data_IF_150513873086
#
_entry.id   IF_150513873086
#
_cell.length_a   1.000
_cell.length_b   1.000
_cell.length_c   1.000
_cell.angle_alpha   90.00
_cell.angle_beta   90.00
_cell.angle_gamma   90.00
#
_symmetry.space_group_name_H-M   'P 1'
#
loop_
_entity.id
_entity.type
_entity.pdbx_description
1 polymer ?
#
# COMPACT_ATOMS: atom_id res chain seq x y z
N UNK A 1 -33.66 9.13 -3.57
CA UNK A 1 -32.33 8.76 -2.57
C UNK A 1 -31.15 7.86 -3.28
N UNK A 2 -30.34 9.20 -3.54
CA UNK A 2 -29.07 8.66 -4.56
C UNK A 2 -27.83 7.48 -3.68
N UNK A 3 -27.55 7.16 -4.17
CA UNK A 3 -26.10 6.36 -3.44
C UNK A 3 -25.29 7.33 -3.86
N UNK A 4 -24.85 7.77 -2.64
CA UNK A 4 -23.78 8.46 -2.97
C UNK A 4 -22.20 7.67 -1.47
N UNK A 5 -22.60 6.55 -1.94
CA UNK A 5 -21.61 5.89 -0.91
C UNK A 5 -20.71 5.17 -1.78
N UNK A 6 -19.37 5.92 -1.29
CA UNK A 6 -18.24 4.62 -1.79
C UNK A 6 -17.64 5.04 -2.77
N UNK A 7 -17.07 6.04 -3.76
CA UNK A 7 -16.32 6.82 -4.96
C UNK A 7 -15.23 6.67 -4.20
N UNK A 8 -14.56 5.19 -3.67
CA UNK A 8 -13.11 4.64 -3.38
C UNK A 8 -12.21 5.88 -4.68
N UNK A 9 -11.54 6.73 -4.17
CA UNK A 9 -10.60 7.12 -5.54
C UNK A 9 -9.81 5.86 -5.97
N UNK A 10 -9.48 6.44 -7.63
CA UNK A 10 -9.06 5.36 -8.24
C UNK A 10 -7.92 4.84 -8.05
N UNK A 11 -7.08 5.72 -7.75
CA UNK A 11 -5.65 5.73 -6.77
C UNK A 11 -5.45 4.55 -5.77
N UNK A 12 -6.82 5.08 -4.50
CA UNK A 12 -6.42 4.26 -3.44
C UNK A 12 -7.06 2.81 -4.04
N UNK A 13 -7.90 2.73 -4.50
CA UNK A 13 -8.54 1.05 -5.38
C UNK A 13 -6.76 0.27 -5.37
N UNK A 14 -6.21 1.21 -6.72
CA UNK A 14 -5.08 0.91 -7.42
C UNK A 14 -3.75 0.23 -6.23
N UNK A 15 -3.65 1.41 -5.29
CA UNK A 15 -2.85 1.20 -4.22
C UNK A 15 -3.32 -0.39 -3.26
N UNK A 16 -4.38 -0.78 -2.72
CA UNK A 16 -5.37 -1.29 -2.07
C UNK A 16 -4.76 -2.37 -2.69
N UNK A 17 -5.00 -2.87 -4.08
CA UNK A 17 -4.84 -4.03 -4.93
C UNK A 17 -3.37 -4.41 -5.01
N UNK A 18 -2.39 -3.19 -5.44
CA UNK A 18 -0.96 -4.27 -5.27
C UNK A 18 -0.76 -4.49 -3.92
N UNK A 19 -0.91 -3.66 -3.13
CA UNK A 19 -0.74 -4.23 -1.63
C UNK A 19 -0.94 -5.56 -1.27
N UNK A 20 -2.45 -5.97 -1.95
CA UNK A 20 -3.21 -7.54 -1.68
C UNK A 20 -2.26 -8.00 -2.63
N UNK A 21 -2.22 -7.86 -3.78
CA UNK A 21 -1.39 -8.98 -4.31
C UNK A 21 0.26 -9.08 -4.12
N UNK A 22 1.03 -8.34 -3.58
CA UNK A 22 2.36 -8.21 -2.92
C UNK A 22 1.88 -9.49 -1.14
N UNK A 23 0.80 -9.26 -0.48
CA UNK A 23 0.73 -9.71 0.77
C UNK A 23 0.00 -11.29 -0.40
N UNK A 24 -0.77 -11.53 -0.80
CA UNK A 24 -1.15 -12.76 -1.71
C UNK A 24 0.51 -13.27 -2.18
N UNK A 25 1.15 -13.10 -3.13
CA UNK A 25 2.01 -13.43 -3.70
C UNK A 25 3.68 -13.94 -3.27
N UNK A 26 3.91 -12.89 -1.93
CA UNK A 26 5.39 -13.13 -1.12
C UNK A 26 5.17 -13.85 -0.22
N UNK A 27 6.24 -14.80 -0.54
CA UNK A 27 6.67 -16.13 0.72
C UNK A 27 7.66 -15.37 2.20
N UNK A 28 7.63 -14.26 1.68
CA UNK A 28 8.46 -13.49 2.74
C UNK A 28 7.36 -12.92 3.77
N UNK A 29 8.00 -13.59 5.02
CA UNK A 29 6.45 -12.75 6.04
C UNK A 29 6.81 -11.28 6.84
N UNK A 30 7.82 -11.26 6.55
CA UNK A 30 8.02 -9.55 6.48
C UNK A 30 7.21 -8.29 5.52
N UNK A 31 7.60 -9.26 4.20
CA UNK A 31 7.18 -8.50 3.18
C UNK A 31 5.06 -8.31 3.30
N UNK A 32 4.86 -9.36 3.39
CA UNK A 32 3.76 -10.13 3.35
C UNK A 32 3.61 -8.99 4.95
N UNK A 33 3.86 -8.88 6.15
CA UNK A 33 3.09 -8.07 7.21
C UNK A 33 3.05 -6.66 6.86
N UNK A 34 4.33 -6.22 6.21
CA UNK A 34 4.17 -4.50 5.99
C UNK A 34 3.17 -4.59 4.69
N UNK A 35 2.82 -5.23 3.50
CA UNK A 35 1.63 -4.82 2.80
C UNK A 35 0.34 -4.87 3.37
N UNK A 36 0.34 -5.51 4.34
CA UNK A 36 -1.23 -5.62 5.05
C UNK A 36 -1.29 -4.91 6.38
N UNK A 37 -0.23 -4.14 6.69
CA UNK A 37 -0.12 -3.24 7.77
C UNK A 37 -0.28 -2.07 7.12
N UNK A 38 0.11 -1.66 5.69
CA UNK A 38 -0.12 -0.40 4.71
C UNK A 38 -1.39 -0.79 4.20
N UNK A 39 -2.43 -1.23 3.72
CA UNK A 39 -3.73 -1.66 3.95
C UNK A 39 -4.27 -0.79 4.97
N UNK A 40 -4.31 -1.32 6.19
CA UNK A 40 -4.81 -1.06 7.65
C UNK A 40 -4.48 0.88 7.74
N UNK A 41 -3.26 1.10 7.73
CA UNK A 41 -3.03 2.40 8.25
C UNK A 41 -2.89 3.77 7.11
N UNK A 42 -2.86 3.49 5.71
CA UNK A 42 -3.01 4.02 4.26
C UNK A 42 -4.29 5.20 4.44
N UNK A 43 -3.93 6.37 4.93
CA UNK A 43 -5.24 7.51 4.66
C UNK A 43 -5.82 7.23 3.56
N UNK A 44 -7.05 7.55 2.99
CA UNK A 44 -7.64 7.96 1.31
C UNK A 44 -6.93 8.96 0.98
N UNK A 45 -6.31 8.92 -0.31
CA UNK A 45 -5.35 9.45 -0.99
C UNK A 45 -5.84 11.53 -0.94
N UNK A 46 -6.89 11.38 -0.52
CA UNK A 46 -7.67 12.91 -0.72
C UNK A 46 -7.24 13.27 0.66
N UNK A 47 -7.01 12.82 1.70
CA UNK A 47 -6.60 13.15 3.40
C UNK A 47 -5.04 13.35 3.04
N UNK A 48 -4.51 12.75 2.26
CA UNK A 48 -3.15 13.09 2.32
C UNK A 48 -1.95 14.61 2.30
N UNK A 49 -2.02 14.95 3.47
CA UNK A 49 -0.71 15.87 3.95
C UNK A 49 0.31 15.56 2.92
N UNK A 50 1.07 16.80 2.72
CA UNK A 50 2.45 16.14 2.10
C UNK A 50 3.79 15.97 3.06
N UNK A 51 3.37 15.58 4.03
CA UNK A 51 4.24 14.69 5.22
C UNK A 51 3.66 13.76 4.91
N UNK A 52 2.05 13.34 5.11
CA UNK A 52 2.06 11.49 4.43
C UNK A 52 2.47 11.17 3.09
N UNK A 53 2.45 12.06 2.31
CA UNK A 53 2.88 12.05 0.87
C UNK A 53 4.77 11.39 1.01
N UNK A 54 5.59 12.04 2.23
CA UNK A 54 6.65 11.59 2.48
C UNK A 54 6.85 10.14 3.06
N UNK A 55 5.70 10.00 4.28
CA UNK A 55 5.74 8.90 4.87
C UNK A 55 5.46 7.90 4.07
N UNK A 56 4.31 7.72 2.52
CA UNK A 56 4.48 6.75 1.90
C UNK A 56 5.77 6.43 1.14
N UNK A 57 6.28 7.30 0.63
CA UNK A 57 7.22 7.64 0.02
C UNK A 57 8.77 6.68 0.40
N UNK A 58 8.62 6.58 1.52
CA UNK A 58 10.04 6.07 2.72
C UNK A 58 9.30 4.97 2.83
N UNK A 59 7.73 4.67 2.81
CA UNK A 59 7.46 3.04 2.81
C UNK A 59 7.45 2.19 2.05
N UNK A 60 7.28 3.32 0.73
CA UNK A 60 7.58 2.59 -0.54
C UNK A 60 9.26 2.19 -1.12
N UNK A 61 9.70 2.49 -0.32
CA UNK A 61 11.47 2.66 -0.63
C UNK A 61 11.84 1.63 0.11
N UNK A 62 10.51 1.48 1.51
CA UNK A 62 11.42 0.21 2.02
C UNK A 62 10.65 -1.35 1.36
N UNK A 63 9.61 -1.21 1.08
CA UNK A 63 9.04 -2.16 0.38
C UNK A 63 9.99 -2.46 -0.87
N UNK A 64 10.33 -1.45 -1.77
CA UNK A 64 11.06 -1.75 -2.81
C UNK A 64 12.48 -2.68 -2.52
N UNK A 65 13.12 -2.12 -1.39
CA UNK A 65 14.45 -3.08 -1.16
C UNK A 65 14.04 -4.22 -0.56
N UNK A 66 13.14 -4.39 0.43
CA UNK A 66 12.55 -5.93 0.72
C UNK A 66 12.90 -6.68 -0.90
N UNK A 67 11.76 -6.57 -1.40
CA UNK A 67 11.55 -7.15 -2.78
C UNK A 67 12.85 -7.69 -3.81
N UNK A 68 13.72 -6.49 -3.70
CA UNK A 68 14.81 -6.19 -4.09
C UNK A 68 15.40 -7.53 -3.56
N UNK A 69 15.66 -7.25 -2.42
CA UNK A 69 16.17 -8.74 -1.39
C UNK A 69 15.82 -10.08 -1.53
N UNK A 70 14.35 -10.10 -1.77
CA UNK A 70 13.55 -11.24 -1.90
C UNK A 70 13.79 -11.76 -3.60
N UNK A 71 14.08 -10.86 -4.23
CA UNK A 71 14.32 -11.17 -6.20
C UNK A 71 15.68 -11.64 -5.79
N UNK A 72 16.80 -11.52 -4.91
CA UNK A 72 18.35 -11.62 -5.10
C UNK A 72 18.34 -12.85 -5.08
N UNK A 73 17.50 -13.64 -4.12
CA UNK A 73 17.69 -15.45 -3.65
C UNK A 73 17.37 -16.39 -4.86
#
# INVERSE_FOLDING_TARGET
>A
MGDDQDAVHPIDRRIHKILADIAHSTSDPALRHTALTLQLTLPPVQDWSAHQHRALAKRRNTLLKLLSRAAHR
#
